data_IF_840086983563
#
_entry.id   IF_840086983563
#
_cell.length_a   1.000
_cell.length_b   1.000
_cell.length_c   1.000
_cell.angle_alpha   90.00
_cell.angle_beta   90.00
_cell.angle_gamma   90.00
#
_symmetry.space_group_name_H-M   'P 1'
#
loop_
_entity.id
_entity.type
_entity.pdbx_description
1 polymer ?
#
# COMPACT_ATOMS: atom_id res chain seq x y z
N UNK A 1 -2.59 24.87 7.19
CA UNK A 1 -3.81 23.36 6.73
C UNK A 1 -4.65 23.57 5.28
N UNK A 2 -5.28 24.65 4.70
CA UNK A 2 -5.50 24.49 3.86
C UNK A 2 -5.50 23.80 2.42
N UNK A 3 -4.39 23.70 2.46
CA UNK A 3 -3.48 23.07 1.77
C UNK A 3 -3.03 21.84 1.60
N UNK A 4 -2.69 21.37 2.95
CA UNK A 4 -2.70 20.00 3.06
C UNK A 4 -3.70 19.26 3.28
N UNK A 5 -4.90 19.74 3.53
CA UNK A 5 -6.50 19.29 3.24
C UNK A 5 -7.02 18.42 2.09
N UNK A 6 -6.19 19.28 0.69
CA UNK A 6 -6.47 18.83 -0.58
C UNK A 6 -4.99 17.92 -0.95
N UNK A 7 -4.27 18.11 -0.51
CA UNK A 7 -2.91 17.34 -0.95
C UNK A 7 -3.11 15.48 0.19
N UNK A 8 -3.83 15.70 0.64
CA UNK A 8 -4.05 14.39 1.63
C UNK A 8 -5.12 13.29 1.24
N UNK A 9 -5.57 13.74 -0.20
CA UNK A 9 -6.91 12.98 -1.07
C UNK A 9 -6.31 12.67 -1.94
N UNK A 10 -4.60 13.03 -2.52
CA UNK A 10 -3.86 12.43 -3.41
C UNK A 10 -3.07 10.57 -3.21
N UNK A 11 -2.98 10.58 -1.57
CA UNK A 11 -2.88 9.38 -1.26
C UNK A 11 -3.25 8.61 -1.30
N UNK A 12 -4.69 8.29 -1.54
CA UNK A 12 -5.96 7.23 -2.02
C UNK A 12 -5.59 7.38 -3.08
N UNK A 13 -5.62 8.19 -4.01
CA UNK A 13 -5.63 8.08 -5.73
C UNK A 13 -4.36 7.57 -6.25
N UNK A 14 -2.93 7.85 -5.39
CA UNK A 14 -2.15 7.35 -5.82
C UNK A 14 -1.62 5.71 -5.75
N UNK A 15 -2.20 5.45 -4.39
CA UNK A 15 -2.59 4.12 -3.77
C UNK A 15 -3.47 3.12 -4.76
N UNK A 16 -4.31 3.46 -4.93
CA UNK A 16 -5.44 2.91 -5.87
C UNK A 16 -4.80 2.94 -7.32
N UNK A 17 -3.98 3.87 -8.05
CA UNK A 17 -3.56 3.97 -9.16
C UNK A 17 -2.28 2.67 -9.39
N UNK A 18 -1.23 2.16 -8.14
CA UNK A 18 -0.51 1.59 -7.96
C UNK A 18 -1.55 -0.04 -7.95
N UNK A 19 -2.27 -0.11 -6.99
CA UNK A 19 -3.00 -1.43 -6.73
C UNK A 19 -3.78 -2.35 -8.38
N UNK A 20 -3.95 -0.76 -9.11
CA UNK A 20 -4.66 -1.57 -10.48
C UNK A 20 -4.08 -2.23 -11.06
N UNK A 21 -2.78 -1.68 -11.03
CA UNK A 21 -2.06 -2.30 -11.96
C UNK A 21 -1.71 -3.43 -11.36
N UNK A 22 -1.96 -4.31 -9.65
CA UNK A 22 -1.54 -5.55 -9.32
C UNK A 22 -3.02 -5.91 -9.52
N UNK A 23 -4.22 -5.44 -9.40
CA UNK A 23 -5.63 -6.31 -9.34
C UNK A 23 -5.58 -7.06 -11.24
N UNK A 24 -5.14 -6.36 -11.99
CA UNK A 24 -4.98 -6.99 -13.09
C UNK A 24 -4.00 -8.17 -13.72
N UNK A 25 -3.29 -7.54 -13.04
CA UNK A 25 -1.83 -8.43 -13.26
C UNK A 25 -1.40 -10.01 -12.29
N UNK A 26 -1.58 -9.79 -11.23
CA UNK A 26 -1.44 -10.52 -10.20
C UNK A 26 -1.62 -11.70 -10.43
N UNK A 27 -2.84 -12.22 -10.49
CA UNK A 27 -3.15 -13.66 -10.78
C UNK A 27 -3.02 -14.17 -12.10
N UNK A 28 -2.45 -13.50 -12.82
CA UNK A 28 -1.54 -14.03 -14.72
C UNK A 28 -0.43 -14.31 -13.79
N UNK A 29 0.46 -13.25 -13.20
CA UNK A 29 1.46 -13.34 -12.71
C UNK A 29 1.91 -14.53 -11.94
N UNK A 30 1.32 -14.84 -10.81
CA UNK A 30 0.96 -16.01 -9.84
C UNK A 30 1.05 -17.08 -10.55
N UNK A 31 -0.11 -17.40 -11.93
CA UNK A 31 -0.12 -18.62 -12.62
C UNK A 31 1.05 -18.72 -13.33
N UNK A 32 2.10 -18.23 -13.61
CA UNK A 32 3.50 -18.17 -14.46
C UNK A 32 4.56 -19.23 -13.62
N UNK A 33 4.48 -19.44 -12.31
CA UNK A 33 4.83 -19.84 -11.69
C UNK A 33 6.59 -19.40 -11.54
N UNK A 34 6.86 -18.45 -11.89
CA UNK A 34 8.14 -18.16 -11.86
C UNK A 34 9.15 -18.36 -10.79
N UNK A 35 10.56 -18.70 -10.96
CA UNK A 35 11.55 -19.36 -10.00
C UNK A 35 12.14 -17.62 -9.61
N UNK A 36 11.97 -17.64 -7.97
CA UNK A 36 12.95 -17.05 -7.58
C UNK A 36 14.80 -17.17 -7.67
N UNK A 37 15.23 -16.56 -7.82
CA UNK A 37 16.84 -16.46 -8.02
C UNK A 37 16.74 -15.93 -6.61
N UNK A 38 16.95 -15.08 -5.81
CA UNK A 38 17.09 -14.82 -4.76
C UNK A 38 15.72 -14.81 -3.70
N UNK A 39 16.03 -15.89 -2.77
CA UNK A 39 14.90 -17.10 -1.98
C UNK A 39 14.98 -15.98 -0.85
N UNK A 40 12.68 -15.16 -1.17
CA UNK A 40 12.34 -14.19 -0.42
C UNK A 40 11.28 -15.45 0.94
N UNK A 41 11.30 -15.01 2.53
CA UNK A 41 10.00 -15.31 3.16
C UNK A 41 9.30 -15.02 2.60
N UNK A 42 8.40 -14.68 1.49
CA UNK A 42 7.30 -14.03 1.55
C UNK A 42 6.57 -14.58 -0.01
N UNK A 43 5.28 -14.65 0.45
CA UNK A 43 4.49 -15.28 -0.90
C UNK A 43 3.96 -14.08 -1.61
N UNK A 44 4.13 -13.44 -2.91
CA UNK A 44 3.63 -12.41 -3.64
C UNK A 44 2.39 -12.32 -3.71
N UNK A 45 1.88 -11.21 -4.05
CA UNK A 45 0.10 -11.26 -3.55
C UNK A 45 -0.52 -12.07 -3.09
N UNK A 46 -0.12 -12.66 -1.93
CA UNK A 46 -0.28 -13.69 -1.35
C UNK A 46 -0.98 -15.00 -1.53
N UNK A 47 -0.15 -15.29 -3.11
CA UNK A 47 -0.39 -16.08 -4.13
C UNK A 47 -1.90 -16.31 -4.37
N UNK A 48 -1.98 -15.37 -4.98
CA UNK A 48 -3.48 -14.98 -5.38
C UNK A 48 -3.56 -15.76 -6.45
N UNK A 49 -5.36 -16.48 -6.59
CA UNK A 49 -5.42 -17.42 -7.56
C UNK A 49 -7.01 -16.62 -8.54
N UNK A 50 -7.38 -15.18 -7.64
CA UNK A 50 -8.55 -15.07 -7.81
C UNK A 50 -8.67 -12.97 -8.15
N UNK A 51 -8.75 -12.94 -9.33
CA UNK A 51 -9.16 -11.35 -9.65
C UNK A 51 -9.99 -10.78 -8.64
N UNK A 52 -11.03 -11.37 -8.61
CA UNK A 52 -12.24 -10.62 -7.09
C UNK A 52 -11.94 -10.57 -5.90
N UNK A 53 -10.52 -11.54 -5.78
CA UNK A 53 -10.01 -11.35 -4.57
C UNK A 53 -9.32 -10.67 -4.02
N UNK A 54 -7.97 -10.28 -5.31
CA UNK A 54 -7.52 -9.21 -5.48
C UNK A 54 -8.07 -8.38 -4.98
N UNK A 55 -9.16 -7.70 -5.79
CA UNK A 55 -9.65 -6.59 -5.62
C UNK A 55 -10.43 -6.35 -4.66
N UNK A 56 -11.31 -7.25 -3.74
CA UNK A 56 -11.59 -6.87 -2.15
C UNK A 56 -10.35 -6.27 -1.49
N UNK A 57 -9.23 -7.24 -1.55
CA UNK A 57 -8.56 -6.77 -0.94
C UNK A 57 -7.75 -4.73 -0.94
N UNK A 58 -7.54 -4.55 -2.29
CA UNK A 58 -7.39 -3.85 -2.65
C UNK A 58 -8.32 -2.54 -2.15
N UNK A 59 -9.27 -2.85 -2.28
CA UNK A 59 -10.80 -1.92 -2.08
C UNK A 59 -10.56 -1.67 -0.67
N UNK A 60 -10.74 -2.58 0.42
CA UNK A 60 -10.45 -2.63 1.27
C UNK A 60 -9.39 -2.09 2.52
N UNK A 61 -8.15 -1.72 1.58
CA UNK A 61 -7.26 -1.33 2.26
C UNK A 61 -7.45 0.27 1.47
N UNK A 62 -8.38 0.76 0.42
CA UNK A 62 -8.66 2.12 -0.28
C UNK A 62 -9.77 2.63 1.13
N UNK A 63 -10.42 1.79 1.61
CA UNK A 63 -11.46 2.48 2.67
C UNK A 63 -10.29 2.53 3.70
N UNK A 64 -9.72 1.88 4.28
CA UNK A 64 -8.91 2.60 5.45
C UNK A 64 -7.99 3.69 4.84
N UNK A 65 -7.99 3.97 3.52
CA UNK A 65 -7.11 5.52 3.31
C UNK A 65 -7.80 6.42 3.21
N UNK A 66 -8.93 6.18 2.68
CA UNK A 66 -10.39 7.27 2.81
C UNK A 66 -9.99 7.63 3.94
N UNK A 67 -10.87 6.21 5.39
CA UNK A 67 -11.24 7.05 6.50
C UNK A 67 -10.64 7.66 7.42
N UNK A 68 -8.69 7.63 6.80
CA UNK A 68 -7.68 7.63 7.88
C UNK A 68 -7.68 9.82 7.13
N UNK A 69 -7.90 9.71 5.96
CA UNK A 69 -8.03 10.73 5.47
C UNK A 69 -8.80 12.00 5.77
N UNK A 70 -10.22 11.06 5.55
CA UNK A 70 -11.54 11.96 6.31
C UNK A 70 -11.21 12.38 7.74
N UNK A 71 -10.51 11.58 9.01
CA UNK A 71 -10.89 11.62 10.09
C UNK A 71 -9.43 12.69 10.00
N UNK A 72 -8.59 12.99 9.41
CA UNK A 72 -7.62 14.08 9.53
C UNK A 72 -7.90 15.44 8.81
N UNK A 73 -8.96 15.25 7.91
CA UNK A 73 -9.70 16.59 7.09
C UNK A 73 -10.24 17.47 8.16
N UNK A 74 -10.99 15.78 9.20
CA UNK A 74 -12.21 16.48 9.75
C UNK A 74 -11.85 17.20 11.32
N UNK A 75 -10.89 16.78 11.76
CA UNK A 75 -10.09 16.42 13.09
C UNK A 75 -9.43 17.93 12.99
N UNK A 76 -8.43 17.39 12.12
CA UNK A 76 -7.04 18.17 12.27
C UNK A 76 -6.30 17.15 12.73
N UNK A 77 -6.54 15.74 12.84
CA UNK A 77 -4.73 14.57 13.69
C UNK A 77 -4.94 13.93 11.98
N UNK A 78 -3.49 13.87 11.64
CA UNK A 78 -2.82 13.38 10.78
C UNK A 78 -2.27 12.46 11.17
N UNK A 79 -2.25 11.85 11.96
CA UNK A 79 -1.42 10.98 12.61
C UNK A 79 -1.07 9.60 12.00
N UNK A 80 -2.27 9.32 12.05
CA UNK A 80 -2.60 8.16 11.65
C UNK A 80 -2.34 7.87 9.70
N UNK A 81 -2.85 8.94 9.28
CA UNK A 81 -2.66 8.98 7.75
C UNK A 81 -1.19 8.99 7.40
N UNK A 82 -0.43 9.71 8.14
CA UNK A 82 1.25 10.54 8.04
C UNK A 82 1.63 8.73 8.18
N UNK A 83 1.44 8.08 9.10
CA UNK A 83 2.28 6.84 9.44
C UNK A 83 1.80 5.65 8.22
N UNK A 84 0.26 5.81 7.80
CA UNK A 84 -0.14 4.74 6.36
C UNK A 84 0.13 5.48 5.25
N UNK A 85 0.80 6.16 4.97
CA UNK A 85 1.44 7.04 3.57
C UNK A 85 2.60 6.44 4.16
N UNK A 86 3.28 6.49 4.98
CA UNK A 86 4.99 5.85 5.09
C UNK A 86 5.16 4.81 5.73
N UNK A 87 4.09 3.85 5.33
CA UNK A 87 3.74 2.38 5.46
C UNK A 87 3.83 1.96 3.77
N UNK A 88 3.15 2.99 3.25
CA UNK A 88 2.73 2.83 1.70
C UNK A 88 4.13 2.54 0.99
N UNK A 89 4.78 3.98 1.13
CA UNK A 89 5.76 4.37 0.62
C UNK A 89 7.39 3.37 1.08
N UNK A 90 7.60 2.60 1.86
CA UNK A 90 8.43 1.80 2.27
C UNK A 90 7.83 0.73 1.40
N UNK A 91 6.20 0.23 1.44
CA UNK A 91 5.72 -1.03 0.63
C UNK A 91 6.58 -1.25 -0.91
N UNK A 92 6.05 0.19 -1.28
CA UNK A 92 6.54 0.52 -2.70
C UNK A 92 7.89 -0.04 -3.14
N UNK A 93 9.25 0.61 -2.13
CA UNK A 93 10.40 0.68 -2.21
C UNK A 93 10.55 -0.42 -2.02
N UNK A 94 9.93 -1.40 -0.84
CA UNK A 94 11.06 -2.40 -0.50
C UNK A 94 10.55 -3.53 -1.65
N UNK A 95 9.34 -3.62 -1.58
CA UNK A 95 8.22 -5.05 -2.45
C UNK A 95 8.46 -5.05 -3.99
N UNK A 96 7.97 -4.09 -4.06
CA UNK A 96 7.80 -3.43 -5.66
C UNK A 96 9.07 -2.65 -6.55
N UNK A 97 9.97 -2.44 -5.58
CA UNK A 97 11.11 -1.74 -5.91
C UNK A 97 12.58 -2.90 -6.10
N UNK A 98 12.85 -3.01 -4.64
CA UNK A 98 13.77 -3.59 -4.41
C UNK A 98 13.58 -5.21 -4.77
N UNK A 99 12.90 -5.91 -3.45
CA UNK A 99 13.00 -6.98 -3.45
C UNK A 99 12.34 -8.17 -4.18
N UNK A 100 11.21 -8.09 -4.66
CA UNK A 100 10.26 -8.70 -5.70
C UNK A 100 11.41 -8.63 -6.80
N UNK A 101 11.56 -7.67 -7.64
CA UNK A 101 12.37 -7.61 -8.80
C UNK A 101 13.80 -8.20 -8.75
N UNK A 102 14.27 -8.18 -7.81
CA UNK A 102 16.03 -8.81 -7.31
C UNK A 102 15.19 -10.00 -7.50
N UNK A 103 14.98 -10.72 -6.71
CA UNK A 103 14.37 -11.96 -6.35
C UNK A 103 13.91 -13.18 -7.97
N UNK A 104 12.74 -12.19 -8.58
CA UNK A 104 12.59 -12.68 -9.92
C UNK A 104 13.04 -12.48 -10.86
N UNK A 105 13.96 -11.67 -11.04
CA UNK A 105 14.60 -11.02 -12.33
C UNK A 105 13.55 -10.47 -13.48
N UNK A 106 12.64 -10.34 -13.08
CA UNK A 106 11.22 -10.08 -13.79
C UNK A 106 10.70 -9.45 -13.42
N UNK A 107 9.64 -8.81 -14.36
CA UNK A 107 9.08 -8.02 -13.81
C UNK A 107 7.36 -8.49 -13.05
N UNK A 108 7.17 -7.74 -12.15
CA UNK A 108 6.72 -7.52 -11.09
C UNK A 108 5.45 -6.79 -10.98
N UNK A 109 3.95 -7.03 -11.24
CA UNK A 109 2.96 -6.49 -11.09
C UNK A 109 2.77 -5.22 -10.09
N UNK A 110 2.80 -3.93 -10.37
CA UNK A 110 3.14 -3.02 -9.14
C UNK A 110 4.59 -2.45 -10.21
N UNK A 111 5.36 -2.68 -10.57
CA UNK A 111 6.50 -2.04 -10.22
C UNK A 111 6.79 -0.55 -10.93
N UNK A 112 5.90 -0.98 -12.28
CA UNK A 112 6.23 0.59 -13.26
C UNK A 112 5.25 1.74 -12.21
N UNK A 113 3.84 1.24 -11.49
CA UNK A 113 3.40 2.21 -11.03
C UNK A 113 3.79 2.58 -9.75
N UNK A 114 4.56 1.68 -9.12
CA UNK A 114 5.44 1.86 -7.59
C UNK A 114 6.52 2.79 -8.57
N UNK A 115 6.95 3.07 -8.82
CA UNK A 115 8.20 4.12 -9.64
C UNK A 115 7.39 5.55 -10.17
N UNK A 116 6.15 5.50 -10.56
CA UNK A 116 6.12 6.48 -10.89
C UNK A 116 4.95 7.03 -9.27
N UNK A 117 4.26 6.40 -8.25
CA UNK A 117 3.68 6.90 -7.54
C UNK A 117 4.57 7.32 -6.01
N UNK A 118 5.60 6.25 -5.81
CA UNK A 118 6.60 6.60 -4.73
C UNK A 118 7.18 8.26 -5.07
N UNK A 119 7.55 8.66 -6.32
CA UNK A 119 8.20 10.04 -6.49
C UNK A 119 6.77 11.13 -5.50
N UNK A 120 5.58 11.24 -6.33
CA UNK A 120 4.83 12.18 -5.79
C UNK A 120 3.97 12.01 -3.94
N UNK A 121 4.22 10.40 -3.61
CA UNK A 121 4.27 10.44 -2.75
C UNK A 121 5.00 10.81 -1.21
N UNK A 122 6.52 10.42 -1.58
CA UNK A 122 7.57 11.16 -0.99
C UNK A 122 7.73 13.07 -1.16
N UNK A 123 6.84 13.26 -2.07
CA UNK A 123 6.55 14.65 -1.74
C UNK A 123 5.56 15.10 -1.06
N UNK A 124 4.66 14.34 -1.49
CA UNK A 124 2.99 14.81 -0.23
C UNK A 124 3.92 14.53 1.03
N UNK A 125 4.32 13.79 1.38
CA UNK A 125 5.23 13.42 2.92
C UNK A 125 6.07 14.42 3.26
N UNK A 126 6.73 15.18 2.43
CA UNK A 126 7.74 16.00 2.77
C UNK A 126 6.89 17.31 2.99
N UNK A 127 6.08 17.63 2.28
CA UNK A 127 5.10 18.89 2.52
C UNK A 127 3.81 18.81 4.08
N UNK A 128 3.77 17.26 3.98
CA UNK A 128 2.87 17.12 5.20
C UNK A 128 4.04 17.38 6.57
N UNK A 129 5.32 17.09 6.62
CA UNK A 129 6.19 16.58 7.75
C UNK A 129 6.05 18.68 7.63
N UNK A 130 6.72 19.62 6.79
CA UNK A 130 6.54 21.01 6.70
C UNK A 130 5.30 21.60 7.37
N UNK A 131 4.22 21.01 7.04
CA UNK A 131 3.45 21.60 7.93
C UNK A 131 2.57 21.05 9.20
N UNK A 132 2.42 19.84 9.71
CA UNK A 132 2.04 18.83 10.57
C UNK A 132 3.30 19.49 11.64
N UNK A 133 4.75 19.82 11.38
CA UNK A 133 5.66 19.93 11.96
C UNK A 133 5.57 18.64 13.18
N UNK A 134 5.22 17.16 13.25
CA UNK A 134 5.73 16.38 13.91
C UNK A 134 7.35 16.03 14.06
N UNK A 135 7.77 15.69 15.38
CA UNK A 135 8.93 15.64 16.29
C UNK A 135 8.99 14.48 15.95
N UNK A 136 10.53 13.92 15.90
CA UNK A 136 10.80 12.38 15.59
C UNK A 136 9.95 11.50 16.36
N UNK A 137 9.95 11.61 17.10
CA UNK A 137 9.40 10.92 18.58
C UNK A 137 8.17 10.75 17.77
N UNK A 138 6.71 11.84 17.71
CA UNK A 138 5.68 11.24 16.99
C UNK A 138 5.76 11.29 15.22
N UNK A 139 6.68 11.29 14.35
CA UNK A 139 6.71 10.34 13.39
C UNK A 139 7.27 9.07 13.89
N UNK A 140 8.35 8.69 15.17
CA UNK A 140 8.11 7.33 15.31
C UNK A 140 7.22 6.52 15.50
N UNK A 141 6.13 7.03 16.55
CA UNK A 141 5.19 6.31 16.98
C UNK A 141 3.96 5.98 15.70
N UNK A 142 3.74 7.31 15.20
CA UNK A 142 2.56 7.37 13.95
C UNK A 142 3.20 6.26 13.13
N UNK A 143 4.24 5.96 12.57
CA UNK A 143 5.03 4.98 11.64
C UNK A 143 5.01 3.78 12.02
N UNK A 144 5.02 3.32 13.30
CA UNK A 144 5.27 2.33 13.82
C UNK A 144 3.26 1.55 13.91
N UNK A 145 3.14 2.71 14.33
CA UNK A 145 1.20 2.19 14.20
C UNK A 145 1.01 2.02 13.03
N UNK A 146 1.10 2.80 11.81
CA UNK A 146 0.34 2.66 10.97
C UNK A 146 1.20 1.14 10.09
N UNK A 147 2.42 1.04 10.47
CA UNK A 147 3.20 -0.34 9.58
C UNK A 147 2.09 -1.98 10.56
N UNK A 148 2.24 -1.74 11.81
CA UNK A 148 1.54 -2.87 12.59
C UNK A 148 -0.28 -2.86 12.42
N UNK A 149 -0.96 -1.68 11.62
CA UNK A 149 -2.03 -2.04 11.39
C UNK A 149 -1.85 -2.04 9.99
N UNK A 150 -1.48 -1.62 9.05
CA UNK A 150 -1.33 -2.16 7.70
C UNK A 150 -0.86 -3.76 7.67
N UNK A 151 -0.18 -3.92 8.47
CA UNK A 151 0.29 -5.65 8.59
C UNK A 151 -0.40 -6.63 9.17
N UNK A 152 -1.12 -6.41 10.63
CA UNK A 152 -2.21 -7.01 10.78
C UNK A 152 -3.20 -7.54 10.14
N UNK A 153 -3.44 -5.93 9.38
CA UNK A 153 -4.62 -5.69 8.31
C UNK A 153 -4.61 -7.09 7.24
N UNK A 154 -3.45 -6.89 6.55
CA UNK A 154 -3.39 -7.81 5.42
C UNK A 154 -3.08 -9.43 5.70
N UNK A 155 -2.94 -9.38 6.84
CA UNK A 155 -2.46 -10.63 7.60
C UNK A 155 -3.80 -11.58 7.49
N UNK A 156 -5.20 -11.00 7.84
CA UNK A 156 -6.49 -10.89 8.28
C UNK A 156 -7.13 -11.01 6.72
N UNK A 157 -7.01 -10.35 6.11
CA UNK A 157 -7.28 -10.56 4.87
C UNK A 157 -6.90 -11.41 4.54
N UNK A 158 -5.62 -11.72 3.84
CA UNK A 158 -5.16 -13.04 3.32
C UNK A 158 -5.69 -14.34 3.95
N UNK A 159 -6.38 -14.07 5.18
CA UNK A 159 -6.72 -15.28 5.84
C UNK A 159 -7.99 -15.84 5.35
N UNK A 160 -8.71 -14.69 4.91
CA UNK A 160 -10.37 -14.59 4.46
C UNK A 160 -10.43 -14.66 3.13
N UNK A 161 -9.47 -14.26 2.05
CA UNK A 161 -9.57 -13.80 0.86
C UNK A 161 -10.01 -14.95 -0.03
N UNK A 162 -9.37 -16.09 -0.15
CA UNK A 162 -10.13 -17.41 -0.70
C UNK A 162 -11.62 -17.56 -0.45
N UNK A 163 -12.67 -16.90 0.93
CA UNK A 163 -13.41 -17.14 1.32
C UNK A 163 -14.23 -15.88 0.71
N UNK A 164 -13.58 -14.82 0.85
CA UNK A 164 -14.55 -13.66 0.16
C UNK A 164 -14.91 -14.11 -1.16
N UNK A 165 -13.86 -14.53 -2.26
CA UNK A 165 -13.92 -14.47 -3.32
C UNK A 165 -14.79 -15.48 -4.17
N UNK A 166 -14.84 -16.51 -3.57
CA UNK A 166 -16.25 -17.11 -3.45
C UNK A 166 -17.18 -16.84 -3.68
N UNK A 167 -17.65 -15.35 -2.65
CA UNK A 167 -19.05 -14.83 -3.14
C UNK A 167 -19.44 -13.81 -3.69
N UNK A 168 -18.28 -13.72 -4.97
CA UNK A 168 -18.48 -12.85 -5.98
C UNK A 168 -17.97 -13.51 -7.20
N UNK A 169 -17.57 -14.93 -6.72
CA UNK A 169 -17.03 -14.98 -8.61
C UNK A 169 -18.28 -16.47 -8.54
#
# INVERSE_FOLDING_TARGET
MNELRWFVWLFPLLFIVHDMEEIIMAKHWCKKNLKQYVRLPITPFGGTKSTAGCAIGVFEELIFWIIATMIGNISGFYGLWYGLLVANIVHLILFHIILLPLSYRHYVPGEITAWLTVIPCCYILKLAQNILEYSAIEISIWVTIGIIFAFVNIKILHKNIDKLSKLVE
#
